data_IF_573154208059
#
_entry.id   IF_573154208059
#
_cell.length_a   1.000
_cell.length_b   1.000
_cell.length_c   1.000
_cell.angle_alpha   90.00
_cell.angle_beta   90.00
_cell.angle_gamma   90.00
#
_symmetry.space_group_name_H-M   'P 1'
#
loop_
_entity.id
_entity.type
_entity.pdbx_description
1 polymer ?
#
# COMPACT_ATOMS: atom_id res chain seq x y z
N UNK A 1 13.45 -20.86 -10.27
CA UNK A 1 11.75 -20.88 -9.68
C UNK A 1 11.11 -19.26 -9.99
N UNK A 2 9.65 -19.33 -10.51
CA UNK A 2 9.03 -18.59 -11.03
C UNK A 2 8.77 -17.01 -10.39
N UNK A 3 9.76 -17.07 -9.05
CA UNK A 3 10.17 -15.82 -8.26
C UNK A 3 11.36 -15.14 -8.87
N UNK A 4 11.94 -16.11 -9.14
CA UNK A 4 13.99 -15.44 -9.60
C UNK A 4 13.57 -15.10 -10.97
N UNK A 5 12.40 -15.51 -11.56
CA UNK A 5 12.67 -14.94 -12.93
C UNK A 5 11.87 -13.93 -13.11
N UNK A 6 10.56 -13.64 -12.38
CA UNK A 6 9.63 -12.62 -11.99
C UNK A 6 10.58 -11.16 -11.83
N UNK A 7 11.56 -11.44 -10.52
CA UNK A 7 12.46 -10.25 -10.24
C UNK A 7 12.99 -9.83 -10.64
N UNK A 8 13.78 -10.79 -11.74
CA UNK A 8 15.07 -10.99 -12.29
C UNK A 8 14.26 -9.82 -13.29
N UNK A 9 13.78 -10.61 -13.92
CA UNK A 9 12.69 -9.08 -15.44
C UNK A 9 12.23 -8.30 -15.03
N UNK A 10 11.93 -7.91 -13.72
CA UNK A 10 11.22 -6.43 -12.99
C UNK A 10 11.99 -5.82 -12.87
N UNK A 11 13.45 -6.32 -12.84
CA UNK A 11 14.72 -5.65 -11.84
C UNK A 11 15.55 -4.86 -13.26
N UNK A 12 15.77 -5.86 -14.39
CA UNK A 12 15.96 -5.44 -15.41
C UNK A 12 15.47 -4.34 -16.44
N UNK A 13 13.64 -4.49 -15.92
CA UNK A 13 13.45 -3.47 -16.70
C UNK A 13 12.75 -2.25 -16.69
N UNK A 14 13.25 -2.33 -14.89
CA UNK A 14 12.93 -0.87 -13.94
C UNK A 14 14.68 -0.11 -14.49
N UNK A 15 15.73 -0.96 -14.46
CA UNK A 15 16.77 0.05 -14.59
C UNK A 15 16.90 0.36 -16.10
N UNK A 16 16.22 -0.21 -16.74
CA UNK A 16 16.33 -0.09 -18.35
C UNK A 16 15.54 1.83 -18.56
N UNK A 17 14.67 1.60 -17.60
CA UNK A 17 14.17 3.15 -17.61
C UNK A 17 14.74 4.58 -17.42
N UNK A 18 14.02 5.44 -18.13
CA UNK A 18 14.88 6.89 -17.42
C UNK A 18 14.59 7.03 -16.03
N UNK A 19 15.94 7.77 -15.72
CA UNK A 19 15.69 8.15 -13.88
C UNK A 19 14.15 8.45 -13.25
N UNK A 20 13.55 9.62 -13.78
CA UNK A 20 12.14 9.63 -13.75
C UNK A 20 11.18 8.58 -13.32
N UNK A 21 11.08 7.58 -14.47
CA UNK A 21 9.99 6.51 -14.02
C UNK A 21 10.74 5.16 -13.13
N UNK A 22 12.33 5.15 -13.11
CA UNK A 22 12.46 4.64 -11.81
C UNK A 22 12.30 5.11 -10.42
N UNK A 23 12.00 6.37 -10.42
CA UNK A 23 11.46 6.72 -9.30
C UNK A 23 10.31 6.91 -8.81
N UNK A 24 9.62 6.82 -10.04
CA UNK A 24 8.11 6.84 -10.35
C UNK A 24 7.47 5.48 -9.77
N UNK A 25 8.20 4.27 -10.21
CA UNK A 25 8.25 3.41 -9.93
C UNK A 25 8.12 3.03 -8.33
N UNK A 26 9.71 3.21 -8.27
CA UNK A 26 10.10 3.15 -6.66
C UNK A 26 9.07 3.83 -5.47
N UNK A 27 8.63 5.21 -5.58
CA UNK A 27 7.54 5.67 -4.75
C UNK A 27 6.36 4.80 -4.67
N UNK A 28 6.00 4.07 -5.33
CA UNK A 28 4.82 3.07 -5.46
C UNK A 28 4.84 1.86 -4.97
N UNK A 29 6.05 1.24 -4.68
CA UNK A 29 6.34 -0.04 -5.09
C UNK A 29 7.05 -0.26 -3.33
N UNK A 30 7.20 0.50 -2.57
CA UNK A 30 7.62 0.75 -1.35
C UNK A 30 5.79 0.36 -0.51
N UNK A 31 4.87 0.87 -1.07
CA UNK A 31 3.75 0.77 -0.48
C UNK A 31 3.21 -0.55 -0.85
N UNK A 32 2.49 -1.36 0.25
CA UNK A 32 1.96 -2.94 0.10
C UNK A 32 3.50 -3.33 -0.02
N UNK A 33 4.41 -2.89 0.42
CA UNK A 33 5.90 -4.01 0.35
C UNK A 33 6.69 -3.47 1.89
N UNK A 34 7.11 -2.34 2.01
CA UNK A 34 7.86 -2.14 3.11
C UNK A 34 7.10 -1.49 3.80
N UNK A 35 5.92 -0.41 3.53
CA UNK A 35 4.89 0.33 4.18
C UNK A 35 4.08 -0.36 3.33
N UNK A 36 3.47 -0.10 4.90
CA UNK A 36 1.39 -0.65 4.84
C UNK A 36 1.42 -1.27 6.05
N UNK A 37 0.03 -1.63 6.19
CA UNK A 37 -0.28 -1.87 7.48
C UNK A 37 -0.18 -4.20 7.92
N UNK A 38 0.30 -4.05 8.81
CA UNK A 38 0.44 -5.47 9.19
C UNK A 38 -0.68 -6.38 8.91
N UNK A 39 -0.14 -7.46 7.98
CA UNK A 39 -1.00 -8.53 7.70
C UNK A 39 -2.15 -8.73 8.27
N UNK A 40 -1.90 -9.69 9.59
CA UNK A 40 -3.27 -10.16 10.34
C UNK A 40 -4.05 -9.12 10.84
N UNK A 41 -3.38 -7.63 11.42
CA UNK A 41 -4.11 -6.30 11.60
C UNK A 41 -4.64 -6.14 10.78
N UNK A 42 -4.90 -6.54 9.54
CA UNK A 42 -5.83 -5.82 8.53
C UNK A 42 -6.91 -6.82 8.61
N UNK A 43 -6.20 -8.66 8.83
CA UNK A 43 -7.57 -9.75 8.41
C UNK A 43 -8.74 -8.76 9.70
N UNK A 44 -7.99 -9.11 10.58
CA UNK A 44 -8.65 -8.66 12.03
C UNK A 44 -9.96 -7.47 11.65
N UNK A 45 -9.42 -6.55 11.38
CA UNK A 45 -10.21 -5.14 11.21
C UNK A 45 -11.09 -5.64 10.02
N UNK A 46 -10.29 -6.55 8.70
CA UNK A 46 -11.88 -6.54 8.09
C UNK A 46 -12.68 -7.61 8.37
N UNK A 47 -12.26 -8.59 9.28
CA UNK A 47 -13.24 -9.87 9.89
C UNK A 47 -14.03 -8.92 11.23
N UNK A 48 -13.71 -7.86 11.68
CA UNK A 48 -14.47 -6.78 12.92
C UNK A 48 -15.54 -5.96 11.54
N UNK A 49 -15.29 -5.22 10.63
CA UNK A 49 -16.25 -5.19 9.49
C UNK A 49 -17.41 -5.36 8.84
N UNK A 50 -17.24 -7.24 9.05
CA UNK A 50 -18.62 -7.79 8.53
C UNK A 50 -19.40 -8.30 9.61
N UNK A 51 -19.01 -7.74 10.72
CA UNK A 51 -19.69 -7.92 12.07
C UNK A 51 -20.82 -7.09 12.04
N UNK A 52 -22.55 -7.13 12.17
CA UNK A 52 -23.35 -6.25 12.18
C UNK A 52 -23.16 -5.49 13.42
N UNK A 53 -23.36 -6.31 14.77
CA UNK A 53 -22.52 -5.62 16.01
C UNK A 53 -21.35 -6.07 16.74
N UNK A 54 -20.64 -5.25 16.09
CA UNK A 54 -19.13 -5.49 16.93
C UNK A 54 -18.93 -5.36 18.34
N UNK A 55 -18.17 -6.08 18.89
CA UNK A 55 -17.96 -5.72 20.04
C UNK A 55 -16.53 -4.87 20.84
N UNK A 56 -17.18 -3.76 21.39
CA UNK A 56 -16.58 -2.36 21.54
C UNK A 56 -15.24 -2.74 22.44
N UNK A 57 -15.09 -4.52 23.54
CA UNK A 57 -13.36 -4.33 23.77
C UNK A 57 -12.77 -5.01 22.42
N UNK A 58 -13.27 -5.59 21.67
CA UNK A 58 -12.37 -5.71 20.94
C UNK A 58 -12.25 -4.88 19.69
N UNK A 59 -12.94 -4.08 19.36
CA UNK A 59 -12.19 -3.00 18.72
C UNK A 59 -11.17 -2.26 19.32
N UNK A 60 -11.03 -1.84 21.22
CA UNK A 60 -10.13 -0.90 21.89
C UNK A 60 -9.25 -1.69 21.36
N UNK A 61 -9.11 -2.75 21.22
CA UNK A 61 -7.83 -3.99 21.26
C UNK A 61 -7.34 -3.97 19.66
N UNK A 62 -7.97 -3.65 18.61
CA UNK A 62 -7.71 -3.32 17.37
C UNK A 62 -6.57 -1.60 17.52
N UNK A 63 -7.65 -1.18 17.61
CA UNK A 63 -7.20 0.38 17.91
C UNK A 63 -5.89 0.45 18.62
N UNK A 64 -5.65 0.04 19.42
CA UNK A 64 -4.35 -0.28 20.50
C UNK A 64 -3.41 -0.74 19.56
N UNK A 65 -3.71 -2.26 18.90
CA UNK A 65 -2.78 -2.96 17.91
C UNK A 65 -2.41 -1.60 16.68
N UNK A 66 -3.17 -0.97 16.48
CA UNK A 66 -3.24 0.12 15.10
C UNK A 66 -2.33 1.11 15.13
N UNK A 67 -2.70 1.71 16.57
CA UNK A 67 -1.47 2.65 17.12
C UNK A 67 -0.36 2.08 17.47
N UNK A 68 0.18 1.01 17.45
CA UNK A 68 1.49 0.56 17.47
C UNK A 68 1.86 -0.18 16.53
N UNK A 69 1.49 -0.20 15.35
CA UNK A 69 1.42 -0.62 14.37
C UNK A 69 1.43 0.63 13.50
N UNK A 70 1.07 1.72 13.74
CA UNK A 70 1.46 2.74 13.23
C UNK A 70 2.81 3.83 13.47
N UNK A 71 3.52 3.24 14.52
CA UNK A 71 4.61 3.54 15.21
C UNK A 71 5.95 3.11 14.23
N UNK A 72 5.45 1.54 13.41
CA UNK A 72 6.14 1.01 12.75
C UNK A 72 6.17 1.90 10.93
N UNK A 73 5.38 2.41 11.12
CA UNK A 73 5.40 3.38 9.93
C UNK A 73 6.92 4.27 9.52
N UNK A 74 8.24 4.28 8.10
CA UNK A 74 8.95 5.48 8.60
C UNK A 74 8.31 6.11 7.37
N UNK A 75 8.08 5.66 6.62
CA UNK A 75 7.20 7.23 5.27
C UNK A 75 6.55 8.09 5.61
N UNK A 76 6.32 9.04 5.43
CA UNK A 76 5.69 10.29 6.11
C UNK A 76 4.01 10.02 5.65
N UNK A 77 4.24 9.78 4.18
CA UNK A 77 2.48 8.87 3.66
C UNK A 77 2.46 7.89 4.41
N UNK A 78 2.69 6.96 4.88
CA UNK A 78 2.54 5.74 5.40
C UNK A 78 1.97 5.85 6.91
N UNK A 79 3.08 6.81 7.89
CA UNK A 79 2.39 7.78 9.26
C UNK A 79 1.11 8.44 8.68
N UNK A 80 0.85 9.16 8.05
CA UNK A 80 -0.37 9.94 7.68
C UNK A 80 -1.50 8.75 7.16
N UNK A 81 -1.27 8.04 6.72
CA UNK A 81 -2.53 6.91 6.27
C UNK A 81 -2.55 6.16 7.60
N UNK A 82 -1.63 5.69 8.39
CA UNK A 82 -1.78 4.64 9.57
C UNK A 82 -2.77 5.90 10.89
N UNK A 83 -2.08 6.88 10.95
CA UNK A 83 -2.62 7.76 11.88
C UNK A 83 -4.44 7.96 11.51
N UNK A 84 -4.62 7.97 10.20
CA UNK A 84 -6.13 7.95 9.59
C UNK A 84 -6.82 7.07 10.60
N UNK A 85 -6.13 6.10 9.62
CA UNK A 85 -6.94 3.99 10.59
C UNK A 85 -7.23 4.31 11.58
N UNK A 86 -6.29 4.47 12.11
CA UNK A 86 -6.64 4.79 14.31
C UNK A 86 -7.44 5.87 14.43
N UNK A 87 -7.41 6.72 13.76
CA UNK A 87 -8.74 7.74 14.05
C UNK A 87 -10.07 7.68 13.72
N UNK A 88 -10.18 6.88 12.50
CA UNK A 88 -11.43 5.95 12.06
C UNK A 88 -11.60 5.00 12.93
N UNK A 89 -10.94 4.38 13.34
CA UNK A 89 -11.43 3.00 14.04
C UNK A 89 -11.63 3.90 15.51
N UNK A 90 -11.18 4.43 16.34
CA UNK A 90 -11.77 5.65 17.20
C UNK A 90 -12.72 6.20 17.13
N UNK A 91 -13.34 7.14 15.88
CA UNK A 91 -14.17 7.61 15.52
C UNK A 91 -15.64 6.46 15.57
N UNK A 92 -15.49 5.16 15.11
CA UNK A 92 -15.97 4.10 15.16
C UNK A 92 -16.58 3.65 16.46
N UNK A 93 -15.15 3.06 17.33
CA UNK A 93 -15.53 3.12 18.63
C UNK A 93 -16.63 3.98 19.25
N UNK A 94 -16.53 5.59 19.07
CA UNK A 94 -17.52 6.47 19.79
C UNK A 94 -18.63 6.37 19.03
N UNK A 95 -19.03 6.12 18.11
CA UNK A 95 -20.25 5.78 17.50
C UNK A 95 -21.06 4.38 17.86
N UNK A 96 -20.60 3.40 18.65
CA UNK A 96 -20.85 2.62 18.91
C UNK A 96 -21.37 2.84 20.54
N UNK A 97 -20.99 3.47 21.07
CA UNK A 97 -21.03 3.93 23.11
C UNK A 97 -22.46 4.80 22.89
N UNK A 98 -22.96 5.29 21.72
CA UNK A 98 -23.94 6.39 22.21
C UNK A 98 -25.29 5.48 21.95
N UNK A 99 -26.05 5.83 23.12
CA UNK A 99 -27.24 5.15 23.45
C UNK A 99 -28.39 6.50 22.33
N UNK A 100 -29.36 5.48 21.94
CA UNK A 100 -30.12 5.99 21.01
C UNK A 100 -30.87 7.24 21.08
N UNK A 101 -31.16 7.74 22.51
CA UNK A 101 -32.23 8.99 22.57
C UNK A 101 -31.77 10.20 22.77
N UNK A 102 -30.51 10.23 22.50
CA UNK A 102 -29.70 12.02 22.20
C UNK A 102 -29.65 12.63 21.13
N UNK A 103 -30.27 11.69 20.00
CA UNK A 103 -30.15 12.15 18.92
C UNK A 103 -30.12 13.90 18.25
N UNK A 104 -31.51 13.93 18.85
CA UNK A 104 -31.65 15.51 18.27
C UNK A 104 -30.87 16.41 19.01
N UNK A 105 -30.20 16.73 19.88
CA UNK A 105 -28.66 17.68 20.19
C UNK A 105 -27.35 16.97 19.48
N UNK A 106 -27.28 15.68 19.31
CA UNK A 106 -26.12 15.31 19.16
C UNK A 106 -26.17 15.60 17.15
N UNK A 107 -27.12 15.79 16.59
CA UNK A 107 -27.42 16.11 15.08
C UNK A 107 -26.67 17.60 14.47
N UNK A 108 -27.20 18.20 15.66
CA UNK A 108 -26.61 19.88 15.91
C UNK A 108 -25.16 20.14 16.32
N UNK A 109 -24.71 18.81 17.08
CA UNK A 109 -23.02 19.17 17.91
C UNK A 109 -22.48 18.26 16.38
N UNK A 110 -22.64 17.06 15.68
CA UNK A 110 -22.34 16.21 14.32
C UNK A 110 -22.40 17.40 13.39
N UNK A 111 -23.13 18.23 13.26
CA UNK A 111 -22.56 19.03 11.92
C UNK A 111 -21.44 20.27 12.82
N UNK A 112 -21.50 20.32 13.96
CA UNK A 112 -20.22 21.00 14.18
C UNK A 112 -19.04 20.11 14.13
N UNK A 113 -19.22 19.18 14.70
CA UNK A 113 -17.90 18.50 14.34
C UNK A 113 -17.80 18.03 12.88
N UNK A 114 -18.94 17.28 12.26
CA UNK A 114 -18.42 16.99 10.53
C UNK A 114 -17.83 18.76 10.26
N UNK A 115 -18.29 19.70 10.75
CA UNK A 115 -17.29 20.68 9.97
C UNK A 115 -15.96 21.10 10.67
N UNK A 116 -15.49 20.98 11.76
CA UNK A 116 -14.56 20.66 12.42
C UNK A 116 -13.82 19.41 11.76
N UNK A 117 -14.19 18.09 11.53
CA UNK A 117 -13.72 16.70 10.64
C UNK A 117 -13.35 17.61 9.42
N UNK A 118 -13.77 18.37 8.75
CA UNK A 118 -14.05 18.50 7.01
C UNK A 118 -12.05 19.36 6.95
N UNK A 119 -11.87 19.77 7.87
CA UNK A 119 -9.91 20.16 8.10
C UNK A 119 -9.33 18.69 8.56
N UNK A 120 -10.06 17.54 9.17
CA UNK A 120 -9.47 16.43 9.51
C UNK A 120 -9.82 14.88 8.54
N UNK A 121 -10.61 15.39 7.26
CA UNK A 121 -10.93 14.38 6.38
C UNK A 121 -10.16 14.67 5.19
N UNK A 122 -9.04 15.47 5.49
CA UNK A 122 -8.37 15.68 4.12
C UNK A 122 -6.72 14.86 3.52
N UNK A 123 -6.46 14.50 3.11
CA UNK A 123 -5.13 13.71 2.79
C UNK A 123 -3.88 14.67 2.31
N UNK A 124 -2.73 14.39 2.52
CA UNK A 124 -2.12 15.19 2.63
C UNK A 124 -1.88 15.22 0.55
N UNK A 125 -1.32 16.33 0.11
CA UNK A 125 -0.85 16.88 -1.58
C UNK A 125 -0.07 15.44 -1.48
N UNK A 126 1.06 14.71 -0.76
CA UNK A 126 1.66 13.80 -1.06
C UNK A 126 1.37 12.62 -1.22
N UNK A 127 -0.04 11.90 -0.40
CA UNK A 127 -1.03 11.05 0.00
C UNK A 127 -1.74 11.09 -1.11
N UNK A 128 -1.93 12.03 -1.85
CA UNK A 128 -3.47 12.26 -3.10
C UNK A 128 -2.64 12.00 -4.21
N UNK A 129 -1.05 12.25 -4.17
CA UNK A 129 -0.61 11.72 -5.66
C UNK A 129 0.18 10.73 -5.48
N UNK A 130 0.01 9.77 -4.65
CA UNK A 130 0.37 8.34 -4.28
C UNK A 130 -1.09 7.20 -4.81
N UNK A 131 -2.24 7.89 -4.00
CA UNK A 131 -3.35 7.25 -3.93
C UNK A 131 -4.48 8.53 -4.24
N UNK A 132 -4.26 9.09 -5.47
CA UNK A 132 -5.73 9.75 -5.82
C UNK A 132 -6.91 9.31 -5.52
N UNK A 133 -7.49 7.94 -5.84
CA UNK A 133 -8.40 7.45 -5.68
C UNK A 133 -9.00 7.73 -4.16
N UNK A 134 -8.07 7.50 -3.07
CA UNK A 134 -7.73 8.21 -2.00
C UNK A 134 -8.39 9.47 -1.46
N UNK A 135 -7.55 10.41 -2.29
CA UNK A 135 -8.17 11.72 -1.84
C UNK A 135 -9.47 12.28 -2.48
N UNK A 136 -9.89 11.82 -3.37
CA UNK A 136 -11.27 12.06 -4.11
C UNK A 136 -12.50 11.31 -2.97
N UNK A 137 -12.43 10.07 -2.49
CA UNK A 137 -13.31 9.73 -2.47
C UNK A 137 -13.26 9.17 -0.84
N UNK A 138 -12.61 9.61 0.12
CA UNK A 138 -12.40 9.58 1.70
C UNK A 138 -12.95 10.93 2.07
N UNK A 139 -12.81 11.84 1.86
CA UNK A 139 -13.77 12.97 2.60
C UNK A 139 -15.15 12.89 2.10
N UNK A 140 -15.77 12.45 0.50
CA UNK A 140 -17.19 12.91 0.17
C UNK A 140 -17.56 11.25 1.47
N UNK A 141 -16.88 10.24 1.97
CA UNK A 141 -17.64 9.30 2.51
C UNK A 141 -18.25 9.80 4.56
N UNK A 142 -19.41 9.85 4.36
CA UNK A 142 -19.55 10.29 6.17
C UNK A 142 -19.32 8.69 7.07
N UNK A 143 -19.64 7.99 6.33
CA UNK A 143 -19.82 6.66 7.46
C UNK A 143 -17.95 6.13 7.50
N UNK A 144 -18.20 5.92 8.94
CA UNK A 144 -16.54 5.68 9.47
C UNK A 144 -16.44 4.30 9.03
N UNK A 145 -16.64 2.81 9.08
CA UNK A 145 -16.77 1.54 9.10
C UNK A 145 -16.68 1.97 7.08
N UNK A 146 -17.37 2.56 6.45
CA UNK A 146 -16.87 2.57 4.81
C UNK A 146 -15.40 3.33 4.76
N UNK A 147 -15.51 4.65 5.43
CA UNK A 147 -13.77 5.06 5.47
C UNK A 147 -12.69 4.33 6.44
N UNK A 148 -13.43 3.61 7.21
CA UNK A 148 -12.41 2.09 7.62
C UNK A 148 -12.11 1.27 6.18
N UNK A 149 -12.93 0.64 5.57
CA UNK A 149 -12.82 -0.17 4.53
C UNK A 149 -12.50 0.51 3.17
N UNK A 150 -12.48 1.81 2.95
CA UNK A 150 -11.94 2.33 1.83
C UNK A 150 -10.00 2.63 2.14
N UNK A 151 -10.16 3.21 3.63
CA UNK A 151 -8.60 3.13 3.60
C UNK A 151 -8.10 1.59 3.72
N UNK A 152 -8.60 0.50 4.42
CA UNK A 152 -8.01 -0.36 3.73
C UNK A 152 -7.98 -1.30 2.52
N UNK A 153 -8.87 -0.79 1.82
CA UNK A 153 -8.50 -1.09 0.31
C UNK A 153 -7.19 -0.25 -0.44
N UNK A 154 -6.60 0.56 0.20
CA UNK A 154 -5.78 1.50 -0.43
C UNK A 154 -4.52 1.24 0.68
N UNK A 155 -4.29 1.18 1.77
CA UNK A 155 -3.22 0.83 2.59
C UNK A 155 -3.10 -1.01 2.19
N UNK A 156 -2.41 -1.21 1.44
CA UNK A 156 -2.05 -2.42 1.63
C UNK A 156 -1.02 -3.10 2.49
N UNK A 157 -1.30 -4.88 2.53
CA UNK A 157 -0.39 -5.00 3.82
C UNK A 157 0.87 -5.12 3.13
N UNK A 158 1.63 -4.75 4.33
CA UNK A 158 3.33 -5.30 4.30
C UNK A 158 3.60 -6.52 4.19
N UNK A 159 4.96 -6.73 3.88
CA UNK A 159 5.44 -7.90 4.18
C UNK A 159 6.42 -8.00 5.62
N UNK A 160 5.68 -9.09 6.58
CA UNK A 160 6.66 -9.01 7.96
C UNK A 160 7.23 -10.63 7.92
N UNK A 161 8.53 -10.74 8.56
CA UNK A 161 9.11 -9.52 8.78
C UNK A 161 9.58 -8.67 7.77
N UNK A 162 9.99 -7.30 7.86
CA UNK A 162 9.99 -6.71 7.08
C UNK A 162 11.43 -6.61 6.29
N UNK A 163 11.77 -6.98 5.02
CA UNK A 163 12.60 -7.49 4.32
C UNK A 163 14.10 -6.26 4.76
N UNK A 164 15.30 -6.42 4.60
CA UNK A 164 16.24 -5.88 4.52
C UNK A 164 16.25 -4.85 3.47
N UNK A 165 17.23 -3.79 3.58
CA UNK A 165 17.69 -2.77 2.74
C UNK A 165 16.16 -1.92 2.28
N UNK A 166 15.40 -1.22 3.07
CA UNK A 166 14.72 -0.41 3.30
C UNK A 166 15.33 0.55 4.12
N UNK A 167 15.30 2.17 2.97
CA UNK A 167 15.39 2.94 3.42
C UNK A 167 14.39 4.31 3.06
N UNK A 168 13.91 5.04 3.92
CA UNK A 168 12.57 5.37 3.95
C UNK A 168 13.32 6.92 3.32
N UNK A 169 14.42 7.30 3.40
CA UNK A 169 15.13 8.92 2.83
C UNK A 169 15.09 8.05 1.50
N UNK A 170 15.04 7.12 0.96
CA UNK A 170 16.14 6.95 -0.25
C UNK A 170 14.78 5.52 -1.02
N UNK A 171 13.90 6.26 -1.33
CA UNK A 171 12.72 5.35 -2.12
C UNK A 171 13.83 4.42 -3.44
N UNK A 172 14.31 5.46 -4.05
CA UNK A 172 14.90 4.64 -5.37
C UNK A 172 15.65 3.12 -4.68
N UNK A 173 17.00 3.75 -4.19
CA UNK A 173 17.41 2.44 -3.21
C UNK A 173 16.43 1.52 -2.86
N UNK A 174 15.45 1.72 -2.27
CA UNK A 174 14.99 1.07 -1.35
C UNK A 174 14.21 0.17 -2.05
N UNK A 175 14.16 0.34 -3.45
CA UNK A 175 12.96 0.08 -4.61
C UNK A 175 13.87 -1.25 -5.24
N UNK A 176 15.30 -0.89 -5.36
CA UNK A 176 16.65 -1.75 -6.01
C UNK A 176 16.61 -2.47 -4.75
N UNK A 177 16.71 -2.25 -3.98
CA UNK A 177 17.16 -3.42 -2.60
C UNK A 177 16.22 -4.55 -2.72
N UNK A 178 14.72 -4.17 -2.74
CA UNK A 178 13.69 -5.16 -2.91
C UNK A 178 13.41 -5.90 -4.16
N UNK A 179 14.30 -5.44 -4.98
CA UNK A 179 14.27 -6.20 -6.34
C UNK A 179 15.42 -7.25 -5.85
N UNK A 180 16.29 -7.19 -5.67
CA UNK A 180 17.91 -7.73 -5.01
C UNK A 180 17.37 -8.83 -4.47
N UNK A 181 16.37 -8.14 -3.22
CA UNK A 181 15.97 -9.89 -2.30
C UNK A 181 15.31 -10.53 -2.82
N UNK A 182 14.27 -10.05 -3.51
CA UNK A 182 13.21 -11.34 -4.24
C UNK A 182 14.33 -12.00 -5.16
N UNK A 183 15.17 -11.47 -6.21
CA UNK A 183 15.79 -12.62 -7.00
C UNK A 183 16.52 -13.49 -6.01
N UNK A 184 17.26 -13.01 -4.56
CA UNK A 184 17.82 -13.51 -3.34
C UNK A 184 17.11 -14.81 -2.85
N UNK A 185 15.60 -14.22 -3.17
CA UNK A 185 14.48 -15.47 -1.88
C UNK A 185 14.16 -16.25 -2.77
N UNK A 186 13.94 -15.73 -4.45
CA UNK A 186 13.70 -16.92 -5.49
C UNK A 186 14.88 -17.69 -6.15
N UNK A 187 16.23 -17.49 -5.39
CA UNK A 187 17.27 -18.26 -5.64
C UNK A 187 17.34 -19.14 -4.64
N UNK A 188 17.45 -18.78 -3.46
CA UNK A 188 17.17 -19.60 -2.25
C UNK A 188 15.71 -20.27 -1.94
N UNK A 189 14.94 -20.20 -2.57
CA UNK A 189 13.24 -20.80 -2.45
C UNK A 189 13.62 -22.11 -2.58
N UNK A 190 14.43 -22.76 -3.19
CA UNK A 190 14.72 -24.39 -3.32
C UNK A 190 14.84 -24.93 -2.01
N UNK A 191 15.29 -24.01 -0.84
CA UNK A 191 15.41 -24.45 0.05
C UNK A 191 14.13 -24.19 1.48
N UNK A 192 13.29 -22.81 1.09
CA UNK A 192 12.16 -23.12 1.82
C UNK A 192 11.51 -22.18 1.27
N UNK A 193 9.68 -22.32 1.62
CA UNK A 193 8.34 -22.29 0.71
C UNK A 193 7.89 -20.72 1.48
N UNK A 194 7.69 -20.63 2.56
CA UNK A 194 7.11 -19.68 2.72
C UNK A 194 7.73 -17.82 2.35
N UNK A 195 8.84 -17.70 2.48
CA UNK A 195 9.74 -16.27 1.70
C UNK A 195 9.13 -16.14 0.62
N UNK A 196 9.44 -17.26 -0.62
CA UNK A 196 9.09 -17.24 -1.77
C UNK A 196 7.37 -17.03 -1.76
N UNK A 197 6.35 -17.11 -1.21
CA UNK A 197 5.40 -17.36 -1.56
C UNK A 197 4.65 -15.61 -1.17
N UNK A 198 5.57 -14.93 0.07
CA UNK A 198 5.05 -13.73 0.14
C UNK A 198 5.60 -13.15 -1.14
N UNK A 199 6.81 -13.08 -1.50
CA UNK A 199 7.20 -12.45 -2.49
C UNK A 199 6.55 -12.33 -3.79
N UNK A 200 6.11 -13.86 -3.99
CA UNK A 200 5.05 -13.99 -5.14
C UNK A 200 3.90 -13.26 -4.74
N UNK A 201 3.10 -12.97 -4.05
CA UNK A 201 2.06 -12.35 -3.72
C UNK A 201 2.01 -10.88 -4.25
N UNK A 202 3.46 -10.54 -4.25
CA UNK A 202 3.87 -9.01 -4.41
C UNK A 202 4.13 -8.37 -5.99
N UNK A 203 4.44 -9.84 -6.68
CA UNK A 203 4.66 -9.52 -8.38
C UNK A 203 3.88 -9.07 -9.58
N UNK A 204 2.41 -9.81 -9.07
CA UNK A 204 1.64 -8.79 -9.24
C UNK A 204 1.12 -7.68 -9.61
N UNK A 205 1.58 -6.79 -8.65
CA UNK A 205 1.45 -5.79 -8.76
C UNK A 205 2.56 -4.69 -8.45
N UNK A 206 3.68 -5.41 -8.40
CA UNK A 206 5.04 -4.46 -8.80
C UNK A 206 5.21 -4.64 -10.77
N UNK A 207 4.87 -5.91 -11.28
CA UNK A 207 4.72 -5.15 -12.67
C UNK A 207 3.45 -4.65 -13.15
N UNK A 208 2.41 -4.47 -12.66
CA UNK A 208 1.57 -3.64 -12.84
C UNK A 208 1.66 -2.62 -12.54
N UNK A 209 2.34 -1.71 -11.44
CA UNK A 209 3.39 -0.74 -11.63
C UNK A 209 3.92 -0.51 -12.65
N UNK A 210 4.77 -1.43 -12.80
CA UNK A 210 6.01 -1.24 -14.54
C UNK A 210 5.28 -0.89 -15.32
N UNK A 211 4.38 -1.80 -15.85
CA UNK A 211 3.05 -1.58 -17.10
C UNK A 211 2.84 -0.08 -17.18
N UNK A 212 2.01 0.32 -15.97
CA UNK A 212 1.34 1.60 -15.52
C UNK A 212 2.06 2.92 -15.61
N UNK A 213 3.76 2.88 -15.63
CA UNK A 213 4.44 3.72 -15.68
C UNK A 213 4.37 4.91 -16.68
N UNK A 214 4.19 6.06 -16.70
CA UNK A 214 4.33 6.86 -17.49
C UNK A 214 5.40 6.51 -18.64
N UNK A 215 5.36 6.89 -19.41
CA UNK A 215 6.43 6.84 -20.96
C UNK A 215 7.20 5.47 -20.63
N UNK A 216 6.53 3.92 -20.56
CA UNK A 216 7.09 2.45 -20.47
C UNK A 216 7.84 2.88 -22.25
N UNK A 217 9.43 2.33 -21.60
CA UNK A 217 9.87 1.79 -22.76
C UNK A 217 10.25 0.16 -22.73
N UNK A 218 9.48 -0.31 -23.53
CA UNK A 218 10.66 -1.84 -23.50
C UNK A 218 11.89 -2.16 -23.39
N UNK A 219 12.38 -2.55 -22.34
CA UNK A 219 14.01 -2.77 -22.49
C UNK A 219 14.30 -3.91 -23.27
N UNK A 220 15.61 -2.98 -24.50
CA UNK A 220 15.38 -3.30 -25.51
C UNK A 220 16.70 -4.47 -25.65
N UNK A 221 16.92 -5.28 -24.57
CA UNK A 221 17.35 -6.15 -23.97
C UNK A 221 16.63 -7.91 -23.85
N UNK A 222 15.53 -7.91 -24.23
CA UNK A 222 14.21 -8.36 -24.23
C UNK A 222 14.63 -10.18 -25.36
N UNK A 223 14.76 -11.20 -25.08
CA UNK A 223 15.13 -12.27 -26.39
C UNK A 223 14.44 -12.31 -27.90
N UNK A 224 13.41 -11.58 -27.03
CA UNK A 224 12.09 -11.24 -28.58
C UNK A 224 13.12 -9.80 -29.29
N UNK A 225 13.38 -8.97 -28.53
CA UNK A 225 14.65 -7.99 -29.51
C UNK A 225 15.68 -8.45 -29.92
N UNK A 226 16.63 -9.23 -29.05
CA UNK A 226 17.40 -9.79 -29.41
C UNK A 226 17.42 -11.04 -30.54
N UNK A 227 16.21 -11.71 -31.01
CA UNK A 227 15.82 -12.19 -31.78
C UNK A 227 15.58 -11.48 -33.26
N UNK A 228 14.60 -10.43 -32.67
CA UNK A 228 14.27 -9.57 -34.12
C UNK A 228 15.95 -8.87 -34.62
N UNK A 229 16.70 -8.73 -33.28
CA UNK A 229 17.86 -8.43 -34.36
C UNK A 229 19.38 -9.29 -34.38
N UNK A 230 19.01 -10.50 -34.34
CA UNK A 230 19.16 -11.86 -35.48
C UNK A 230 18.49 -12.12 -36.70
N UNK A 231 17.82 -11.38 -36.55
CA UNK A 231 16.77 -11.49 -37.80
C UNK A 231 16.97 -10.10 -39.18
N UNK A 232 17.50 -9.43 -38.56
CA UNK A 232 17.61 -8.12 -39.30
C UNK A 232 16.40 -7.10 -39.48
N UNK A 233 15.49 -7.16 -38.14
CA UNK A 233 14.60 -6.71 -37.67
C UNK A 233 13.98 -5.45 -37.09
N UNK A 234 15.66 -5.42 -36.20
CA UNK A 234 15.71 -4.37 -35.23
C UNK A 234 15.29 -2.99 -35.88
N UNK A 235 14.35 -2.68 -34.95
CA UNK A 235 14.01 -0.57 -35.08
C UNK A 235 13.99 0.02 -34.06
N UNK A 236 15.00 1.53 -34.52
CA UNK A 236 15.55 1.93 -32.88
C UNK A 236 14.46 2.76 -32.27
N UNK A 237 13.52 2.68 -32.90
CA UNK A 237 12.64 4.17 -32.38
C UNK A 237 11.36 3.23 -32.42
N UNK A 238 11.40 2.05 -32.34
CA UNK A 238 9.87 0.85 -32.03
C UNK A 238 9.36 0.79 -30.57
#
# INVERSE_FOLDING_TARGET
GLVLETYSCLQRNVLAQPQEAQRWFAERAIFGTYEGIHPELKADIRALLQKDRPDGQTLHELITRAGEDSKAAKHPVACELAALLVAELQDWNLQLGEPAHQQSDVKQQLARSVASAGAKLAVSADAAALFPKLSESYPATADARKRIDFLLNHYQPRIDARPDGYNPDDLHESAINLLSVGIKVGTDAYKSDTGARVFMQKTTELQRLLERRPGFKAAPYVKAQAAKLHQGRFDVDG
#
